data_IF_907249370705
#
_entry.id   IF_907249370705
#
_cell.length_a   1.000
_cell.length_b   1.000
_cell.length_c   1.000
_cell.angle_alpha   90.00
_cell.angle_beta   90.00
_cell.angle_gamma   90.00
#
_symmetry.space_group_name_H-M   'P 1'
#
loop_
_entity.id
_entity.type
_entity.pdbx_description
1 polymer ?
#
# COMPACT_ATOMS: atom_id res chain seq x y z
N UNK A 1 -22.88 -22.45 3.00
CA UNK A 1 -21.09 -23.25 2.57
C UNK A 1 -20.39 -22.88 3.82
N UNK A 2 -19.78 -24.33 4.34
CA UNK A 2 -19.20 -24.03 5.38
C UNK A 2 -17.73 -23.78 5.47
N UNK A 3 -17.16 -22.45 5.51
CA UNK A 3 -15.67 -22.24 5.53
C UNK A 3 -14.64 -23.78 6.14
N UNK A 4 -14.22 -23.97 4.63
CA UNK A 4 -13.15 -25.02 5.37
C UNK A 4 -11.80 -24.24 5.61
N UNK A 5 -11.26 -24.58 6.76
CA UNK A 5 -9.71 -23.78 7.30
C UNK A 5 -9.08 -23.96 6.36
N UNK A 6 -8.25 -22.73 5.40
CA UNK A 6 -7.19 -23.21 4.57
C UNK A 6 -5.66 -23.87 5.49
N UNK A 7 -5.90 -24.90 4.50
CA UNK A 7 -4.57 -25.59 5.45
C UNK A 7 -3.23 -24.77 4.93
N UNK A 8 -3.08 -23.44 5.94
CA UNK A 8 -1.54 -23.10 6.25
C UNK A 8 -0.82 -23.45 6.47
N UNK A 9 -0.76 -24.88 7.57
CA UNK A 9 0.22 -25.53 8.60
C UNK A 9 0.15 -26.85 7.78
N UNK A 10 1.64 -27.33 7.13
CA UNK A 10 1.75 -28.58 7.03
C UNK A 10 2.09 -29.16 8.76
N UNK A 11 2.60 -30.55 8.67
CA UNK A 11 3.01 -30.97 10.54
C UNK A 11 4.66 -30.35 10.45
N UNK A 12 4.77 -29.84 9.47
CA UNK A 12 6.56 -28.99 9.77
C UNK A 12 6.80 -27.41 10.72
N UNK A 13 5.58 -26.99 10.34
CA UNK A 13 5.17 -25.70 11.70
C UNK A 13 4.46 -26.21 12.42
N UNK A 14 4.89 -25.96 13.19
CA UNK A 14 4.52 -26.53 14.76
C UNK A 14 3.05 -25.32 14.57
N UNK A 15 2.27 -25.75 15.77
CA UNK A 15 1.04 -24.94 16.29
C UNK A 15 1.54 -24.11 16.85
N UNK A 16 2.85 -24.16 17.52
CA UNK A 16 2.96 -22.80 18.78
C UNK A 16 3.99 -22.04 17.75
N UNK A 17 4.20 -21.90 16.65
CA UNK A 17 5.16 -20.60 15.99
C UNK A 17 3.56 -19.89 15.34
N UNK A 18 2.24 -20.10 15.89
CA UNK A 18 1.73 -18.95 14.70
C UNK A 18 0.72 -18.70 16.82
N UNK A 19 1.34 -18.01 17.48
CA UNK A 19 0.50 -17.69 18.90
C UNK A 19 -0.21 -16.19 18.42
N UNK A 20 -1.33 -15.80 18.87
CA UNK A 20 -2.66 -15.63 18.45
C UNK A 20 -2.45 -13.80 18.34
N UNK A 21 -1.29 -13.27 18.10
CA UNK A 21 -0.66 -12.00 18.39
C UNK A 21 0.44 -12.01 16.90
N UNK A 22 0.89 -13.25 16.26
CA UNK A 22 1.90 -13.28 15.38
C UNK A 22 1.43 -12.70 14.05
N UNK A 23 0.12 -12.67 13.54
CA UNK A 23 0.04 -12.68 12.48
C UNK A 23 -0.33 -10.73 11.72
N UNK A 24 0.16 -10.32 10.86
CA UNK A 24 0.03 -8.75 10.95
C UNK A 24 -0.68 -8.68 9.60
N UNK A 25 -0.05 -9.51 8.53
CA UNK A 25 -0.83 -9.09 7.28
C UNK A 25 -0.63 -10.85 6.54
N UNK A 26 -1.08 -10.20 5.15
CA UNK A 26 -1.49 -11.30 4.39
C UNK A 26 -1.01 -10.47 2.96
N UNK A 27 -0.05 -10.99 1.89
CA UNK A 27 -0.14 -10.71 0.30
C UNK A 27 -0.09 -12.08 -0.36
N UNK A 28 -1.18 -11.67 -1.40
CA UNK A 28 -1.53 -12.80 -2.79
C UNK A 28 -0.47 -12.43 -3.45
N UNK A 29 -0.31 -12.95 -4.49
CA UNK A 29 -0.18 -13.33 -6.05
C UNK A 29 -0.57 -14.70 -6.81
N UNK A 30 0.00 -14.32 -8.03
CA UNK A 30 -1.11 -15.92 -8.87
C UNK A 30 -0.36 -17.19 -8.03
N UNK A 31 1.03 -17.05 -7.77
CA UNK A 31 1.44 -18.62 -7.29
C UNK A 31 1.57 -18.86 -5.97
N UNK A 32 1.96 -17.22 -5.18
CA UNK A 32 1.91 -17.47 -3.83
C UNK A 32 0.85 -16.79 -2.79
N UNK A 33 1.51 -16.97 -1.38
CA UNK A 33 0.77 -16.55 -0.23
C UNK A 33 1.58 -15.96 0.82
N UNK A 34 2.07 -14.61 0.76
CA UNK A 34 3.32 -14.30 1.77
C UNK A 34 2.58 -14.04 2.79
N UNK A 35 2.74 -14.71 4.26
CA UNK A 35 1.77 -14.45 5.92
C UNK A 35 3.24 -13.55 6.02
N UNK A 36 3.19 -12.70 6.69
CA UNK A 36 3.98 -11.83 7.35
C UNK A 36 3.19 -11.61 8.96
N UNK A 37 4.66 -11.88 9.59
CA UNK A 37 4.25 -11.79 11.57
C UNK A 37 5.95 -11.61 11.92
N UNK A 38 6.15 -12.21 12.94
CA UNK A 38 7.63 -12.31 13.33
C UNK A 38 8.47 -12.92 12.42
N UNK A 39 7.88 -14.00 12.01
CA UNK A 39 8.85 -14.58 10.62
C UNK A 39 7.58 -14.28 9.14
N UNK A 40 8.62 -14.69 8.07
CA UNK A 40 7.79 -14.69 6.73
C UNK A 40 8.23 -15.53 5.97
N UNK A 41 6.21 -15.95 6.17
CA UNK A 41 6.19 -17.53 5.63
C UNK A 41 5.56 -17.52 4.07
N UNK A 42 6.50 -17.97 2.87
CA UNK A 42 5.74 -18.59 2.13
C UNK A 42 5.22 -19.79 1.92
N UNK A 43 3.40 -19.70 1.15
CA UNK A 43 3.00 -20.77 1.10
C UNK A 43 2.53 -20.93 -0.85
N UNK A 44 2.70 -21.61 -1.21
CA UNK A 44 2.78 -22.04 -2.76
C UNK A 44 1.64 -22.80 -3.01
N UNK A 45 0.71 -22.12 -3.56
CA UNK A 45 0.08 -22.57 -3.97
C UNK A 45 -0.33 -23.74 -4.51
N UNK A 46 0.49 -24.39 -5.88
CA UNK A 46 0.53 -25.51 -6.68
C UNK A 46 0.56 -26.65 -5.54
N UNK A 47 2.22 -26.47 -4.99
CA UNK A 47 2.94 -27.41 -3.67
C UNK A 47 1.71 -27.74 -2.83
N UNK A 48 0.82 -26.92 -2.45
CA UNK A 48 0.12 -26.70 -1.43
C UNK A 48 0.97 -26.81 0.02
N UNK A 49 2.01 -26.34 -0.27
CA UNK A 49 3.34 -26.42 1.22
C UNK A 49 3.58 -25.20 1.57
N UNK A 50 3.94 -24.92 2.86
CA UNK A 50 4.34 -24.00 3.35
C UNK A 50 5.70 -23.81 4.07
N UNK A 51 6.51 -22.78 3.63
CA UNK A 51 7.82 -22.73 4.39
C UNK A 51 8.57 -21.30 4.72
N UNK A 52 9.29 -21.40 5.43
CA UNK A 52 9.89 -20.21 6.17
C UNK A 52 10.77 -19.61 4.90
N UNK A 53 10.14 -18.15 4.46
CA UNK A 53 11.19 -16.92 3.31
C UNK A 53 12.13 -16.59 4.39
N UNK A 54 12.07 -16.27 5.93
CA UNK A 54 12.75 -15.41 6.34
C UNK A 54 12.40 -15.39 7.44
N UNK A 55 13.56 -15.74 8.86
CA UNK A 55 13.05 -15.63 10.09
C UNK A 55 14.25 -14.44 10.89
N UNK A 56 14.11 -12.86 11.20
CA UNK A 56 15.32 -12.42 11.98
C UNK A 56 15.73 -12.88 13.06
N UNK A 57 16.98 -12.81 12.93
CA UNK A 57 17.71 -14.06 14.57
C UNK A 57 17.87 -12.37 15.13
N UNK A 58 17.23 -11.61 15.62
CA UNK A 58 17.47 -10.74 16.41
C UNK A 58 15.50 -9.96 16.65
N UNK A 59 15.23 -9.72 17.70
CA UNK A 59 13.61 -9.61 18.18
C UNK A 59 13.65 -7.69 17.16
N UNK A 60 13.38 -7.86 15.80
CA UNK A 60 12.44 -7.16 15.38
C UNK A 60 11.32 -7.00 15.26
N UNK A 61 10.92 -7.70 15.74
CA UNK A 61 9.16 -7.38 16.00
C UNK A 61 8.89 -6.13 16.66
N UNK A 62 9.58 -5.33 17.27
CA UNK A 62 9.25 -3.92 17.29
C UNK A 62 9.05 -2.74 16.72
N UNK A 63 10.04 -3.03 14.96
CA UNK A 63 10.41 -2.47 14.03
C UNK A 63 9.30 -2.56 12.90
N UNK A 64 8.68 -3.58 12.78
CA UNK A 64 8.30 -4.34 11.23
C UNK A 64 6.75 -5.05 12.11
N UNK A 65 5.76 -4.09 12.21
CA UNK A 65 4.80 -3.83 11.19
C UNK A 65 4.62 -4.22 9.61
N UNK A 66 5.00 -5.36 9.71
CA UNK A 66 5.76 -5.35 7.89
C UNK A 66 3.81 -5.59 7.16
N UNK A 67 4.08 -4.61 6.23
CA UNK A 67 2.92 -4.90 5.09
C UNK A 67 3.77 -5.42 3.68
N UNK A 68 3.42 -6.14 3.26
CA UNK A 68 4.18 -6.67 1.63
C UNK A 68 3.15 -5.71 0.82
N UNK A 69 3.97 -4.69 -0.24
CA UNK A 69 3.30 -4.25 -0.97
C UNK A 69 3.47 -4.81 -2.69
N UNK A 70 4.45 -5.82 -2.70
CA UNK A 70 4.85 -5.81 -4.09
C UNK A 70 5.85 -7.47 -3.96
N UNK A 71 5.56 -8.09 -5.06
CA UNK A 71 6.16 -9.45 -5.42
C UNK A 71 6.63 -9.39 -6.87
N UNK A 72 8.41 -9.39 -7.22
CA UNK A 72 8.33 -9.92 -8.58
C UNK A 72 9.13 -10.86 -8.34
N UNK A 73 9.85 -11.70 -9.44
CA UNK A 73 10.33 -13.24 -9.92
C UNK A 73 11.87 -13.23 -8.38
N UNK A 74 11.83 -12.31 -7.78
CA UNK A 74 13.61 -12.30 -6.81
C UNK A 74 13.23 -11.68 -5.72
N UNK A 75 12.27 -11.14 -5.26
CA UNK A 75 11.73 -9.56 -4.60
C UNK A 75 10.87 -9.59 -4.09
N UNK A 76 10.39 -9.61 -2.44
CA UNK A 76 9.37 -9.07 -1.89
C UNK A 76 9.77 -7.65 -1.03
N UNK A 77 8.86 -7.09 -1.56
CA UNK A 77 9.06 -5.74 -1.33
C UNK A 77 8.20 -5.32 0.33
N UNK A 78 8.48 -4.76 1.26
CA UNK A 78 7.70 -4.62 2.72
C UNK A 78 8.17 -3.76 2.92
N UNK A 79 6.68 -2.60 3.95
CA UNK A 79 6.84 -1.84 4.37
C UNK A 79 7.10 -1.98 6.04
N UNK A 80 7.97 -1.56 6.68
CA UNK A 80 7.85 -1.14 8.10
C UNK A 80 7.34 0.25 8.54
N UNK A 81 7.78 0.44 9.93
CA UNK A 81 7.20 1.58 10.56
C UNK A 81 7.76 2.55 9.53
N UNK A 82 9.75 2.93 9.62
CA UNK A 82 9.76 3.87 8.93
C UNK A 82 10.81 3.48 7.86
N UNK A 83 11.12 2.30 7.34
CA UNK A 83 11.68 1.69 6.63
C UNK A 83 10.92 0.61 5.52
N UNK A 84 11.39 1.32 4.15
CA UNK A 84 11.10 0.24 2.68
C UNK A 84 12.35 -0.36 2.82
N UNK A 85 11.50 -1.74 2.82
CA UNK A 85 12.56 -3.12 2.26
C UNK A 85 12.51 -3.84 1.34
N UNK A 86 13.59 -4.47 0.81
CA UNK A 86 13.14 -5.93 -0.22
C UNK A 86 14.00 -6.98 0.39
N UNK A 87 13.35 -7.78 0.74
CA UNK A 87 13.75 -9.50 0.61
C UNK A 87 13.97 -10.34 -0.25
N UNK A 88 15.88 -10.79 -0.76
CA UNK A 88 15.64 -11.66 -1.54
C UNK A 88 15.35 -12.97 -1.96
N UNK A 89 14.59 -13.47 -2.71
CA UNK A 89 14.00 -14.68 -2.34
C UNK A 89 15.35 -15.79 -2.19
N UNK A 90 16.69 -16.03 -3.11
CA UNK A 90 17.19 -16.77 -3.41
C UNK A 90 18.43 -16.78 -2.16
N UNK A 91 18.93 -15.43 -1.29
CA UNK A 91 19.58 -15.68 -0.38
C UNK A 91 19.10 -15.28 0.95
N UNK A 92 17.95 -14.96 0.98
CA UNK A 92 17.21 -14.70 2.25
C UNK A 92 17.90 -13.07 2.88
N UNK A 93 18.24 -12.43 2.04
CA UNK A 93 18.94 -10.62 2.56
C UNK A 93 18.06 -10.03 2.41
N UNK A 94 17.37 -9.23 3.59
CA UNK A 94 16.48 -8.18 4.07
C UNK A 94 17.32 -7.17 3.69
N UNK A 95 17.35 -6.29 2.96
CA UNK A 95 18.01 -4.70 2.89
C UNK A 95 17.54 -3.64 2.50
N UNK A 96 17.75 -2.79 3.35
CA UNK A 96 16.83 -1.20 3.16
C UNK A 96 16.88 -0.38 1.97
N UNK A 97 15.68 -0.28 1.35
CA UNK A 97 15.93 0.92 0.08
C UNK A 97 15.48 2.31 0.79
N UNK A 98 14.58 2.37 1.68
CA UNK A 98 14.36 4.14 2.33
C UNK A 98 14.55 3.64 4.12
N UNK A 99 15.31 4.34 5.10
CA UNK A 99 15.16 4.41 5.81
C UNK A 99 14.79 5.79 6.73
N UNK A 100 13.78 6.55 7.15
CA UNK A 100 13.82 7.76 8.12
C UNK A 100 13.99 7.89 9.10
N UNK A 101 13.68 8.65 9.84
CA UNK A 101 14.33 8.95 11.51
C UNK A 101 13.09 8.22 11.90
N UNK A 102 13.05 7.45 13.55
CA UNK A 102 12.28 7.76 14.36
C UNK A 102 11.47 8.71 14.55
N UNK A 103 10.08 8.42 14.60
CA UNK A 103 8.57 9.00 14.47
C UNK A 103 8.16 9.67 13.50
N UNK A 104 9.16 9.49 11.98
CA UNK A 104 8.49 9.33 10.35
C UNK A 104 8.21 8.52 10.33
N UNK A 105 6.94 7.90 10.46
CA UNK A 105 6.21 6.57 10.16
C UNK A 105 5.07 6.33 9.03
N UNK A 106 5.06 5.06 8.44
CA UNK A 106 4.91 4.97 7.15
C UNK A 106 3.69 4.08 7.35
N UNK A 107 2.86 4.67 6.63
CA UNK A 107 1.07 4.51 6.80
C UNK A 107 0.57 3.75 5.97
N UNK A 108 1.42 4.06 4.41
CA UNK A 108 1.02 2.86 3.49
C UNK A 108 1.68 3.08 2.15
N UNK A 109 2.03 2.27 1.27
CA UNK A 109 2.98 2.36 -0.15
C UNK A 109 2.27 1.68 -1.11
N UNK A 110 2.65 2.32 -2.61
CA UNK A 110 2.20 1.43 -3.46
C UNK A 110 3.64 1.70 -4.74
N UNK A 111 3.65 0.82 -5.58
CA UNK A 111 4.37 0.96 -6.58
C UNK A 111 3.71 1.37 -7.84
N UNK A 112 4.09 2.15 -8.70
CA UNK A 112 4.15 2.37 -10.02
C UNK A 112 4.52 1.51 -11.23
N UNK A 113 3.67 1.50 -12.32
CA UNK A 113 5.26 0.55 -13.57
C UNK A 113 6.13 0.60 -14.08
N UNK A 114 6.71 1.98 -13.12
CA UNK A 114 8.26 2.10 -13.31
C UNK A 114 9.36 1.44 -12.27
N UNK A 115 8.02 0.92 -11.09
CA UNK A 115 8.92 0.45 -10.21
C UNK A 115 9.22 1.03 -9.03
N UNK A 116 8.64 2.63 -9.20
CA UNK A 116 9.03 3.67 -7.97
C UNK A 116 8.39 3.31 -7.15
N UNK A 117 8.60 3.58 -5.98
CA UNK A 117 7.65 3.18 -4.49
C UNK A 117 7.08 4.89 -4.04
N UNK A 118 5.87 4.88 -3.88
CA UNK A 118 5.02 6.02 -3.34
C UNK A 118 4.32 5.69 -1.86
N UNK A 119 5.31 6.43 -0.62
CA UNK A 119 5.11 6.29 0.47
C UNK A 119 4.10 7.22 1.24
N UNK A 120 3.08 6.88 1.79
CA UNK A 120 2.32 7.57 2.44
C UNK A 120 3.08 7.70 4.33
N UNK A 121 3.27 8.58 4.51
CA UNK A 121 4.02 8.62 6.04
C UNK A 121 2.65 9.76 6.81
N UNK A 122 3.37 10.32 8.36
CA UNK A 122 2.12 11.13 9.05
C UNK A 122 2.94 12.15 8.91
N UNK A 123 4.03 12.20 8.35
CA UNK A 123 4.30 13.87 7.26
C UNK A 123 4.59 14.15 6.25
N UNK A 124 3.76 13.14 5.10
CA UNK A 124 3.12 13.46 3.94
C UNK A 124 3.38 12.41 3.13
N UNK A 125 3.64 12.95 1.37
CA UNK A 125 3.65 11.38 -0.28
C UNK A 125 5.23 11.90 0.05
N UNK A 126 6.01 10.97 0.34
CA UNK A 126 7.37 10.51 -0.51
C UNK A 126 7.61 9.73 -1.83
N UNK A 127 8.48 10.02 -2.49
CA UNK A 127 8.68 9.71 -3.77
C UNK A 127 9.95 9.12 -3.96
N UNK A 128 10.11 7.46 -3.97
CA UNK A 128 11.13 6.41 -4.14
C UNK A 128 11.45 6.17 -5.55
N UNK A 129 12.51 6.54 -6.27
CA UNK A 129 12.87 6.70 -7.79
C UNK A 129 14.30 4.74 -7.63
N UNK A 130 13.52 4.38 -8.19
CA UNK A 130 13.86 2.76 -7.83
C UNK A 130 15.21 3.06 -8.96
N UNK A 131 15.63 3.84 -9.60
CA UNK A 131 16.91 3.92 -11.05
C UNK A 131 18.00 4.35 -10.12
N UNK A 132 17.41 5.71 -9.27
CA UNK A 132 18.77 6.26 -8.68
C UNK A 132 18.43 6.13 -7.52
N UNK A 133 18.08 5.00 -6.95
CA UNK A 133 17.93 5.07 -5.16
C UNK A 133 17.51 6.44 -4.13
N UNK A 134 16.96 7.39 -4.78
CA UNK A 134 16.62 8.61 -3.81
C UNK A 134 15.41 8.64 -3.91
N UNK A 135 15.22 9.01 -2.44
CA UNK A 135 13.97 9.46 -1.89
C UNK A 135 13.53 10.98 -1.76
N UNK A 136 12.32 11.51 -2.12
CA UNK A 136 12.22 12.81 -1.95
C UNK A 136 10.59 12.99 -1.45
N UNK A 137 10.63 13.95 -0.79
CA UNK A 137 9.35 14.56 -0.19
C UNK A 137 8.33 14.97 -1.53
N UNK A 138 7.16 14.74 -1.88
CA UNK A 138 6.34 15.38 -2.70
C UNK A 138 5.89 16.55 -2.08
N UNK A 139 6.21 17.62 -2.68
CA UNK A 139 5.77 19.00 -1.27
C UNK A 139 4.33 19.34 -1.76
N UNK A 140 3.61 19.95 -0.90
CA UNK A 140 2.05 20.15 -1.39
C UNK A 140 1.60 21.03 -0.07
N UNK A 141 0.65 21.62 -0.46
CA UNK A 141 -0.13 22.67 0.95
C UNK A 141 -1.39 21.70 1.46
N UNK A 142 -1.88 21.05 0.99
CA UNK A 142 -3.32 20.24 0.39
C UNK A 142 -3.55 19.39 1.73
N UNK A 143 -2.19 18.80 2.18
CA UNK A 143 -1.98 17.91 3.71
C UNK A 143 -0.82 17.49 3.85
N UNK A 144 -1.03 17.15 5.29
CA UNK A 144 0.34 17.19 6.30
C UNK A 144 0.72 15.68 6.04
N UNK A 145 -0.10 14.96 6.38
CA UNK A 145 -0.33 13.49 6.53
C UNK A 145 -1.21 12.58 5.42
N UNK A 146 -0.71 11.32 5.17
CA UNK A 146 -0.88 10.45 4.18
C UNK A 146 -1.70 9.32 5.09
N UNK A 147 -2.63 8.90 4.85
CA UNK A 147 -3.37 7.47 5.34
C UNK A 147 -3.26 6.55 4.76
N UNK A 148 -3.17 6.23 3.41
CA UNK A 148 -3.74 5.26 2.80
C UNK A 148 -3.55 5.49 1.06
N UNK A 149 -2.83 4.68 0.49
CA UNK A 149 -2.44 4.77 -1.17
C UNK A 149 -2.98 3.90 -2.25
N UNK A 150 -2.82 4.13 -3.40
CA UNK A 150 -3.22 2.94 -4.16
C UNK A 150 -2.64 4.18 -5.52
N UNK A 151 -2.14 2.64 -6.14
CA UNK A 151 -1.80 3.10 -8.04
C UNK A 151 -2.74 2.12 -9.17
N UNK A 152 -3.19 3.17 -9.91
CA UNK A 152 -4.23 2.65 -10.61
C UNK A 152 -4.02 1.83 -12.11
N UNK A 153 -2.51 1.91 -12.04
CA UNK A 153 -2.11 1.08 -13.00
C UNK A 153 -2.17 2.28 -14.25
N UNK A 154 -3.02 3.51 -14.68
CA UNK A 154 -2.42 4.40 -15.75
C UNK A 154 -2.21 5.44 -15.31
N UNK A 155 -1.02 6.05 -14.55
CA UNK A 155 0.02 7.01 -14.22
C UNK A 155 -1.16 7.80 -13.00
N UNK A 156 -1.78 7.31 -11.93
CA UNK A 156 -2.79 8.36 -10.93
C UNK A 156 -2.05 7.32 -9.74
N UNK A 157 -1.55 8.18 -8.89
CA UNK A 157 -1.82 7.92 -7.37
C UNK A 157 -2.76 8.36 -6.65
N UNK A 158 -3.19 7.37 -5.72
CA UNK A 158 -4.65 7.82 -5.62
C UNK A 158 -4.02 8.12 -3.85
N UNK A 159 -5.07 8.56 -3.03
CA UNK A 159 -4.59 9.41 -1.37
C UNK A 159 -5.28 9.58 -0.64
N UNK A 160 -5.19 8.79 0.47
CA UNK A 160 -6.32 9.14 1.61
C UNK A 160 -5.33 10.26 2.38
N UNK A 161 -5.99 11.65 2.63
CA UNK A 161 -5.55 12.27 3.44
C UNK A 161 -6.58 13.12 3.99
N UNK A 162 -6.38 13.16 5.93
CA UNK A 162 -6.75 14.52 6.60
C UNK A 162 -8.84 14.22 5.74
N UNK A 163 -8.63 12.81 5.95
CA UNK A 163 -10.18 12.67 5.63
C UNK A 163 -10.91 13.42 4.09
N UNK A 164 -9.92 13.62 3.23
CA UNK A 164 -9.86 13.82 2.04
C UNK A 164 -9.38 13.07 1.09
N UNK A 165 -9.66 12.79 -0.27
CA UNK A 165 -9.62 12.03 -1.29
C UNK A 165 -8.66 12.87 -2.12
N UNK A 166 -7.48 12.70 -2.74
CA UNK A 166 -6.94 13.12 -3.65
C UNK A 166 -6.58 12.12 -4.68
N UNK A 167 -6.08 12.68 -6.17
CA UNK A 167 -5.62 11.31 -6.97
C UNK A 167 -3.79 12.93 -7.96
N UNK A 168 -3.12 12.19 -7.73
CA UNK A 168 -1.85 12.38 -7.77
C UNK A 168 -1.65 12.20 -9.01
N UNK A 169 -1.80 13.42 -10.34
CA UNK A 169 -1.42 12.54 -11.67
C UNK A 169 0.19 12.59 -11.77
N UNK A 170 0.95 11.44 -11.89
CA UNK A 170 1.85 11.36 -12.05
C UNK A 170 2.91 12.76 -12.82
N UNK A 171 2.44 12.08 -14.79
CA UNK A 171 2.87 12.95 -16.03
C UNK A 171 2.96 14.60 -15.64
N UNK A 172 1.74 15.14 -14.90
CA UNK A 172 1.29 16.86 -14.97
C UNK A 172 2.10 16.90 -13.51
N UNK A 173 2.80 16.32 -12.78
CA UNK A 173 2.74 16.91 -10.95
C UNK A 173 2.12 17.58 -10.74
N UNK A 174 0.59 17.23 -10.40
CA UNK A 174 -0.66 17.47 -10.29
C UNK A 174 -1.00 16.84 -8.99
N UNK A 175 -1.76 17.50 -8.29
CA UNK A 175 -2.94 17.15 -7.55
C UNK A 175 -4.15 17.85 -7.99
N UNK A 176 -5.63 16.56 -7.49
CA UNK A 176 -7.16 17.22 -8.25
C UNK A 176 -7.73 16.27 -6.67
N UNK A 177 -8.16 16.97 -6.34
CA UNK A 177 -9.17 17.02 -4.85
C UNK A 177 -10.47 16.37 -5.89
N UNK A 178 -10.82 15.61 -4.82
CA UNK A 178 -12.62 14.88 -5.08
C UNK A 178 -12.81 15.32 -3.59
N UNK A 179 -14.10 15.45 -4.13
CA UNK A 179 -14.93 15.17 -2.58
C UNK A 179 -16.70 15.36 -3.04
N UNK A 180 -17.45 15.79 -1.91
CA UNK A 180 -18.95 15.40 -1.57
C UNK A 180 -19.45 15.69 -3.73
N UNK A 181 -18.77 16.77 -4.29
CA UNK A 181 -19.70 16.60 -5.35
C UNK A 181 -19.10 16.12 -6.52
N UNK A 182 -18.00 15.19 -6.40
CA UNK A 182 -17.75 13.90 -6.89
C UNK A 182 -17.93 12.45 -6.31
N UNK A 183 -19.00 12.75 -5.41
CA UNK A 183 -19.82 11.45 -5.41
C UNK A 183 -19.00 11.01 -4.16
N UNK A 184 -17.96 11.52 -3.76
CA UNK A 184 -17.04 10.68 -2.22
C UNK A 184 -17.53 11.42 -1.39
N UNK A 185 -17.94 10.66 0.03
CA UNK A 185 -18.88 11.04 0.87
C UNK A 185 -17.68 11.59 1.73
N UNK A 186 -17.81 12.89 2.18
CA UNK A 186 -17.15 13.38 3.49
C UNK A 186 -16.81 12.44 4.43
N UNK A 187 -15.73 12.72 4.91
CA UNK A 187 -15.58 12.73 6.64
C UNK A 187 -14.71 11.02 6.79
N UNK A 188 -15.03 10.08 6.30
CA UNK A 188 -15.04 9.03 7.06
C UNK A 188 -14.43 7.63 5.92
N UNK A 189 -13.37 8.38 5.24
CA UNK A 189 -12.49 7.02 4.39
C UNK A 189 -11.08 6.38 4.95
N UNK A 190 -11.66 5.19 5.52
CA UNK A 190 -10.78 4.82 6.64
C UNK A 190 -9.81 3.83 5.78
N UNK A 191 -10.29 2.95 5.10
CA UNK A 191 -9.44 2.08 4.47
C UNK A 191 -8.46 2.18 2.92
N UNK A 192 -7.65 1.49 3.34
CA UNK A 192 -6.34 1.90 1.55
C UNK A 192 -7.26 1.66 0.42
N UNK A 193 -7.26 2.11 -0.73
CA UNK A 193 -8.14 2.23 -1.70
C UNK A 193 -7.43 0.84 -2.20
N UNK A 194 -8.48 0.23 -2.86
CA UNK A 194 -8.29 -1.01 -3.77
C UNK A 194 -8.35 -0.91 -5.18
N UNK A 195 -7.33 -1.06 -6.01
CA UNK A 195 -7.64 -1.42 -7.57
C UNK A 195 -7.88 -2.80 -7.89
N UNK A 196 -9.35 -2.41 -8.58
CA UNK A 196 -9.59 -3.64 -9.25
C UNK A 196 -8.82 -4.54 -10.45
N UNK A 197 -8.94 -6.01 -10.07
CA UNK A 197 -8.10 -6.41 -10.84
C UNK A 197 -8.51 -6.38 -12.61
N UNK A 198 -9.51 -6.12 -12.90
CA UNK A 198 -10.16 -6.29 -14.70
C UNK A 198 -10.95 -5.15 -15.27
N UNK A 199 -10.89 -3.95 -14.44
CA UNK A 199 -11.62 -2.74 -14.63
C UNK A 199 -11.32 -1.31 -13.80
N UNK A 200 -11.29 -0.22 -14.52
CA UNK A 200 -11.12 0.60 -14.25
C UNK A 200 -11.49 1.57 -12.85
N UNK A 201 -11.81 0.78 -11.58
CA UNK A 201 -12.72 0.86 -10.65
C UNK A 201 -11.43 0.84 -9.40
N UNK A 202 -11.83 1.50 -8.23
CA UNK A 202 -11.06 1.57 -7.43
C UNK A 202 -12.27 1.66 -6.28
N UNK A 203 -11.84 0.79 -5.36
CA UNK A 203 -12.81 0.46 -3.98
C UNK A 203 -12.45 0.79 -2.68
N UNK A 204 -12.78 1.75 -2.18
CA UNK A 204 -12.89 1.85 -0.85
C UNK A 204 -13.74 2.16 0.46
N UNK A 205 -13.40 1.30 1.48
CA UNK A 205 -14.19 1.21 2.66
C UNK A 205 -14.24 2.41 4.18
N UNK A 206 -15.48 2.72 4.47
CA UNK A 206 -15.66 3.58 4.99
C UNK A 206 -16.58 3.72 5.98
N UNK A 207 -17.11 4.33 6.96
CA UNK A 207 -18.43 3.95 8.29
C UNK A 207 -19.45 4.09 7.20
N UNK A 208 -19.56 4.88 6.37
CA UNK A 208 -20.74 4.53 5.46
C UNK A 208 -20.75 3.52 4.25
N UNK A 209 -20.01 2.63 4.37
CA UNK A 209 -20.03 1.69 3.68
C UNK A 209 -18.87 1.50 2.49
N UNK A 210 -18.99 1.37 1.04
CA UNK A 210 -18.56 0.55 0.46
C UNK A 210 -18.41 1.56 -0.55
N UNK A 211 -17.14 2.39 -1.30
CA UNK A 211 -17.13 3.76 -2.60
C UNK A 211 -16.74 3.37 -3.38
N UNK A 212 -17.34 3.00 -4.68
CA UNK A 212 -16.61 2.67 -5.79
C UNK A 212 -16.55 3.67 -6.74
N UNK A 213 -14.84 3.93 -7.12
CA UNK A 213 -14.59 5.38 -8.15
C UNK A 213 -14.06 4.80 -9.38
N UNK A 214 -14.94 5.32 -10.44
CA UNK A 214 -14.86 4.64 -11.27
C UNK A 214 -13.34 5.63 -12.00
N UNK A 215 -11.93 5.40 -12.01
CA UNK A 215 -10.85 6.25 -12.43
C UNK A 215 -10.42 6.58 -13.77
N UNK A 216 -11.68 6.43 -15.19
CA UNK A 216 -11.33 6.97 -16.13
C UNK A 216 -11.92 7.44 -16.31
N UNK A 217 -13.49 8.02 -15.28
CA UNK A 217 -14.52 9.16 -15.64
C UNK A 217 -14.25 10.76 -15.06
N UNK A 218 -13.52 10.42 -14.17
CA UNK A 218 -13.31 11.45 -13.19
C UNK A 218 -11.72 12.54 -14.25
N UNK A 219 -11.41 12.11 -15.08
CA UNK A 219 -10.30 12.63 -15.43
C UNK A 219 -10.90 13.67 -16.77
N UNK A 220 -11.98 13.11 -17.43
CA UNK A 220 -12.09 13.86 -18.90
C UNK A 220 -12.94 15.35 -18.43
N UNK A 221 -13.63 15.37 -17.27
CA UNK A 221 -13.87 17.10 -17.10
C UNK A 221 -12.81 17.92 -17.15
N UNK A 222 -12.26 18.72 -18.15
CA UNK A 222 -11.86 19.63 -18.34
C UNK A 222 -12.16 20.88 -17.35
N UNK A 223 -13.27 20.93 -17.07
CA UNK A 223 -14.00 22.33 -16.28
C UNK A 223 -12.89 22.83 -15.43
N UNK A 224 -11.93 23.87 -15.99
CA UNK A 224 -11.21 24.62 -14.86
C UNK A 224 -12.32 25.29 -14.23
N UNK A 225 -12.90 25.71 -12.57
CA UNK A 225 -13.54 26.01 -12.02
C UNK A 225 -13.10 27.88 -12.82
N UNK A 226 -14.12 28.32 -13.59
CA UNK A 226 -14.26 29.89 -13.55
C UNK A 226 -14.82 30.63 -12.28
N UNK A 227 -13.73 31.10 -11.63
CA UNK A 227 -13.97 32.13 -10.27
C UNK A 227 -14.80 33.29 -10.82
N UNK A 228 -15.85 33.47 -11.02
CA UNK A 228 -16.67 34.12 -11.27
C UNK A 228 -16.75 35.55 -10.03
N UNK A 229 -15.88 36.67 -9.88
CA UNK A 229 -16.21 37.51 -9.04
C UNK A 229 -17.41 37.99 -9.01
N UNK A 230 -18.19 37.68 -8.46
CA UNK A 230 -19.42 38.67 -8.34
C UNK A 230 -18.88 39.74 -7.42
N UNK A 231 -19.20 41.10 -8.10
CA UNK A 231 -18.78 42.34 -7.94
C UNK A 231 -20.28 42.85 -6.65
N UNK A 232 -19.97 43.11 -5.35
CA UNK A 232 -21.05 43.59 -4.46
C UNK A 232 -21.29 45.05 -4.76
#
# INVERSE_FOLDING_TARGET
AQMQPFPIINDSISKREFSSGDLVNLYATKDNIYILGAKVYIYNKHTRQTSILYAPQIDIQRQIAMQAIYSDDTHLYLMGTNNLFKLNFKTNELSSLVNMKEGDDFTSACRDDKGNFWIGSNFGLLFYNKQTGKTEKIHTNLFNSVSSLAYDKKGKVWIGAQNMFFAYIINEKRFVILDESDGVPSNELIFTPIPALRTPNLYMGGTMGLVRINTDIIFESNSSPILKLLEV
#
